data_IF_964534770563
#
_entry.id   IF_964534770563
#
_cell.length_a   1.000
_cell.length_b   1.000
_cell.length_c   1.000
_cell.angle_alpha   90.00
_cell.angle_beta   90.00
_cell.angle_gamma   90.00
#
_symmetry.space_group_name_H-M   'P 1'
#
loop_
_entity.id
_entity.type
_entity.pdbx_description
1 polymer ?
#
# COMPACT_ATOMS: atom_id res chain seq x y z
N UNK A 1 -32.39 45.00 10.09
CA UNK A 1 -32.20 43.51 10.85
C UNK A 1 -31.31 43.15 9.53
N UNK A 2 -29.85 42.97 9.82
CA UNK A 2 -29.22 42.38 8.23
C UNK A 2 -27.79 42.07 9.32
N UNK A 3 -28.17 41.37 10.08
CA UNK A 3 -26.45 40.05 10.53
C UNK A 3 -26.68 39.12 10.77
N UNK A 4 -27.69 38.55 10.02
CA UNK A 4 -27.94 36.99 9.83
C UNK A 4 -27.49 36.04 8.49
N UNK A 5 -26.57 37.14 7.42
CA UNK A 5 -26.66 36.67 6.82
C UNK A 5 -25.06 36.47 6.63
N UNK A 6 -23.92 37.15 7.32
CA UNK A 6 -22.84 37.71 6.84
C UNK A 6 -21.92 36.69 7.96
N UNK A 7 -22.90 35.89 8.71
CA UNK A 7 -22.06 35.31 10.06
C UNK A 7 -22.00 33.56 9.24
N UNK A 8 -23.11 33.18 8.56
CA UNK A 8 -23.83 32.04 7.97
C UNK A 8 -22.41 31.77 7.15
N UNK A 9 -22.14 32.35 5.81
CA UNK A 9 -21.74 33.09 4.82
C UNK A 9 -20.06 32.12 5.46
N UNK A 10 -19.50 33.13 6.36
CA UNK A 10 -18.12 33.33 6.91
C UNK A 10 -17.97 31.50 7.10
N UNK A 11 -18.93 31.41 8.43
CA UNK A 11 -18.81 29.72 8.72
C UNK A 11 -19.02 28.64 7.71
N UNK A 12 -19.90 28.53 6.63
CA UNK A 12 -19.71 28.10 5.27
C UNK A 12 -18.18 28.08 4.85
N UNK A 13 -17.67 29.37 4.57
CA UNK A 13 -16.50 29.48 3.88
C UNK A 13 -15.25 28.41 4.76
N UNK A 14 -15.37 28.79 5.77
CA UNK A 14 -14.43 27.98 6.57
C UNK A 14 -14.68 26.21 6.50
N UNK A 15 -16.07 25.94 6.35
CA UNK A 15 -16.23 24.63 6.05
C UNK A 15 -15.58 24.17 4.75
N UNK A 16 -15.94 24.99 3.91
CA UNK A 16 -15.64 24.96 2.56
C UNK A 16 -14.29 24.72 2.48
N UNK A 17 -13.29 25.48 2.54
CA UNK A 17 -11.77 25.79 2.77
C UNK A 17 -11.32 24.55 3.38
N UNK A 18 -11.47 24.26 4.95
CA UNK A 18 -11.84 22.85 5.37
C UNK A 18 -11.59 21.31 4.65
N UNK A 19 -12.95 21.10 4.06
CA UNK A 19 -13.48 20.15 2.95
C UNK A 19 -12.47 20.41 1.90
N UNK A 20 -12.09 21.65 1.51
CA UNK A 20 -10.69 21.27 0.41
C UNK A 20 -9.64 21.20 0.37
N UNK A 21 -9.40 21.31 1.70
CA UNK A 21 -7.96 20.87 2.22
C UNK A 21 -7.57 19.53 2.53
N UNK A 22 -9.12 18.99 3.07
CA UNK A 22 -8.76 17.00 3.31
C UNK A 22 -9.08 16.47 1.87
N UNK A 23 -9.81 17.23 1.19
CA UNK A 23 -10.16 16.91 -0.11
C UNK A 23 -8.68 16.35 -0.75
N UNK A 24 -7.66 18.10 -1.42
CA UNK A 24 -6.77 17.83 -1.66
C UNK A 24 -5.47 16.78 -1.11
N UNK A 25 -5.53 16.46 0.23
CA UNK A 25 -4.85 16.17 0.96
C UNK A 25 -4.87 14.77 0.92
N UNK A 26 -6.36 13.72 0.75
CA UNK A 26 -6.38 12.91 0.24
C UNK A 26 -6.36 12.08 -0.99
N UNK A 27 -6.46 13.51 -1.88
CA UNK A 27 -6.02 13.15 -3.47
C UNK A 27 -4.69 12.77 -3.50
N UNK A 28 -3.76 13.73 -2.73
CA UNK A 28 -1.68 13.86 -3.03
C UNK A 28 -2.18 12.82 -2.27
N UNK A 29 -2.40 11.81 -0.94
CA UNK A 29 -1.66 10.45 -0.37
C UNK A 29 -2.02 9.60 -1.63
N UNK A 30 -3.02 9.21 -2.05
CA UNK A 30 -3.76 8.56 -3.47
C UNK A 30 -2.91 8.51 -4.23
N UNK A 31 -2.33 9.09 -4.93
CA UNK A 31 -1.02 9.69 -5.71
C UNK A 31 -0.14 8.90 -5.22
N UNK A 32 0.18 9.59 -4.25
CA UNK A 32 1.74 9.09 -3.87
C UNK A 32 1.41 7.55 -3.45
N UNK A 33 0.50 6.96 -2.73
CA UNK A 33 0.64 5.77 -2.51
C UNK A 33 0.37 4.84 -3.72
N UNK A 34 -0.59 4.97 -4.82
CA UNK A 34 -0.32 4.28 -6.27
C UNK A 34 0.49 4.41 -7.05
N UNK A 35 1.09 5.49 -7.48
CA UNK A 35 1.62 6.08 -8.66
C UNK A 35 3.73 6.04 -7.69
N UNK A 36 3.72 6.16 -6.57
CA UNK A 36 5.37 6.68 -5.87
C UNK A 36 5.89 5.75 -5.13
N UNK A 37 5.11 4.68 -4.42
CA UNK A 37 6.09 3.66 -3.61
C UNK A 37 5.58 2.55 -4.56
N UNK A 38 7.11 2.19 -4.97
CA UNK A 38 6.75 0.70 -5.24
C UNK A 38 6.31 -0.18 -4.44
N UNK A 39 5.16 -0.83 -4.36
CA UNK A 39 4.39 -2.07 -3.43
C UNK A 39 5.75 -2.32 -3.17
N UNK A 40 6.12 -2.23 -2.06
CA UNK A 40 7.27 -3.82 -1.58
C UNK A 40 6.47 -4.86 -1.27
N UNK A 41 6.71 -5.36 -2.64
CA UNK A 41 6.36 -6.69 -3.09
C UNK A 41 6.62 -8.16 -2.36
N UNK A 42 5.85 -8.36 -1.69
CA UNK A 42 6.51 -9.06 -0.23
C UNK A 42 5.57 -10.39 -1.17
N UNK A 43 5.89 -11.58 -0.22
CA UNK A 43 5.56 -12.46 -0.87
C UNK A 43 5.27 -13.63 0.81
N UNK A 44 3.85 -13.89 0.44
CA UNK A 44 3.17 -14.39 1.91
C UNK A 44 3.93 -16.48 1.26
N UNK A 45 4.39 -16.94 1.88
CA UNK A 45 4.62 -19.06 1.73
C UNK A 45 4.88 -19.14 3.12
N UNK A 46 4.49 -20.50 2.85
CA UNK A 46 4.02 -21.42 4.38
C UNK A 46 4.41 -20.28 5.57
N UNK A 47 2.97 -19.58 5.73
CA UNK A 47 3.08 -18.27 6.96
C UNK A 47 3.51 -17.23 7.10
N UNK A 48 4.74 -17.43 6.35
CA UNK A 48 5.90 -16.40 6.40
C UNK A 48 5.90 -15.26 5.32
N UNK A 49 6.65 -14.14 5.76
CA UNK A 49 6.70 -12.93 4.62
C UNK A 49 7.94 -12.54 4.50
N UNK A 50 8.10 -12.61 3.28
CA UNK A 50 9.31 -12.69 2.65
C UNK A 50 9.81 -11.34 1.83
N UNK A 51 10.14 -10.37 1.50
CA UNK A 51 10.79 -9.12 0.81
C UNK A 51 11.14 -9.79 -0.76
N UNK A 52 11.28 -9.06 -1.28
CA UNK A 52 11.59 -8.98 -2.85
C UNK A 52 12.92 -9.47 -2.72
N UNK A 53 13.30 -10.30 -3.69
CA UNK A 53 14.32 -10.86 -3.97
C UNK A 53 15.20 -11.79 -2.53
N UNK A 54 14.70 -11.77 -1.71
CA UNK A 54 14.63 -12.61 -0.30
C UNK A 54 14.80 -13.69 -0.91
N UNK A 55 16.19 -14.84 -0.51
CA UNK A 55 15.94 -15.91 -0.48
C UNK A 55 15.49 -17.22 0.62
N UNK A 56 14.59 -18.07 0.43
CA UNK A 56 14.38 -19.08 1.55
C UNK A 56 13.81 -19.99 1.38
N UNK A 57 14.48 -21.14 1.78
CA UNK A 57 14.52 -22.97 1.74
C UNK A 57 12.57 -22.88 1.33
N UNK A 58 12.38 -23.70 0.38
CA UNK A 58 10.97 -24.58 0.01
C UNK A 58 10.52 -25.36 1.29
N UNK A 59 9.22 -25.56 1.63
CA UNK A 59 8.61 -26.48 2.52
C UNK A 59 8.85 -27.59 2.59
N UNK A 60 9.23 -28.17 0.92
CA UNK A 60 9.95 -29.58 0.80
C UNK A 60 11.48 -29.90 0.99
N UNK A 61 11.67 -29.16 1.97
CA UNK A 61 13.13 -29.60 2.43
C UNK A 61 14.40 -29.48 1.53
N UNK A 62 14.27 -29.69 0.07
CA UNK A 62 14.98 -29.55 -0.26
C UNK A 62 15.37 -28.47 -1.66
N UNK A 63 14.03 -27.81 -2.27
CA UNK A 63 14.48 -26.51 -3.06
C UNK A 63 14.38 -25.38 -2.38
N UNK A 64 14.77 -24.69 -3.14
CA UNK A 64 14.95 -22.82 -2.76
C UNK A 64 14.36 -22.04 -3.94
N UNK A 65 13.62 -20.63 -3.02
CA UNK A 65 12.58 -20.13 -3.50
C UNK A 65 12.96 -18.46 -3.10
N UNK A 66 12.97 -18.32 -4.01
CA UNK A 66 12.82 -16.30 -4.35
C UNK A 66 11.63 -15.94 -4.33
N UNK A 67 11.74 -14.58 -3.36
CA UNK A 67 10.71 -13.65 -3.73
C UNK A 67 10.82 -12.65 -5.24
N UNK A 68 10.56 -12.40 -5.79
CA UNK A 68 10.40 -11.54 -7.48
C UNK A 68 8.85 -11.57 -7.50
N UNK A 69 8.76 -9.54 -7.26
CA UNK A 69 7.68 -8.86 -7.61
C UNK A 69 6.20 -9.23 -6.86
N UNK A 70 6.59 -9.96 -5.37
CA UNK A 70 5.25 -10.54 -4.44
C UNK A 70 5.07 -12.21 -5.13
N UNK A 71 5.66 -12.97 -6.14
CA UNK A 71 5.61 -14.27 -6.32
C UNK A 71 6.77 -15.02 -6.31
N UNK A 72 6.42 -15.69 -5.63
CA UNK A 72 7.02 -16.97 -5.01
C UNK A 72 7.46 -18.09 -6.12
N UNK A 73 8.99 -17.45 -6.31
CA UNK A 73 9.83 -18.57 -7.58
C UNK A 73 10.44 -19.64 -6.66
N UNK A 74 10.00 -20.74 -6.84
CA UNK A 74 11.28 -22.31 -6.58
C UNK A 74 11.91 -22.74 -7.30
N UNK A 75 13.04 -23.45 -7.34
CA UNK A 75 13.47 -24.46 -8.33
C UNK A 75 12.93 -25.59 -8.39
N UNK A 76 13.00 -27.12 -9.29
CA UNK A 76 12.31 -27.52 -9.25
C UNK A 76 13.40 -29.02 -9.40
N UNK A 77 14.20 -29.12 -8.32
CA UNK A 77 14.92 -30.34 -8.08
C UNK A 77 13.58 -31.60 -7.81
N UNK A 78 13.95 -33.05 -8.24
CA UNK A 78 13.81 -33.62 -8.11
C UNK A 78 14.47 -34.43 -6.35
N UNK A 79 13.17 -34.22 -5.48
CA UNK A 79 13.33 -34.38 -4.00
C UNK A 79 13.93 -36.16 -4.10
N UNK A 80 15.02 -36.60 -3.25
CA UNK A 80 15.15 -37.64 -2.94
C UNK A 80 14.51 -37.65 -1.64
N UNK A 81 13.53 -38.20 -1.05
CA UNK A 81 12.99 -38.77 0.60
C UNK A 81 14.57 -39.93 1.28
#
# INVERSE_FOLDING_TARGET
MEESNTKDNSFLLGLSITLGTIVIGLISYIVYSTQLVPQKSVCEYNGWAYSDKEKYPSSDGCNQCVCSNGETICTEMACTE
#
